data_IF_126715874173
#
_entry.id   IF_126715874173
#
_cell.length_a   1.000
_cell.length_b   1.000
_cell.length_c   1.000
_cell.angle_alpha   90.00
_cell.angle_beta   90.00
_cell.angle_gamma   90.00
#
_symmetry.space_group_name_H-M   'P 1'
#
loop_
_entity.id
_entity.type
_entity.pdbx_description
1 polymer ?
#
# COMPACT_ATOMS: atom_id res chain seq x y z
N UNK A 1 41.12 -9.68 13.16
CA UNK A 1 40.70 -9.59 11.63
C UNK A 1 39.44 -8.77 11.97
N UNK A 2 39.64 -7.53 12.07
CA UNK A 2 38.51 -7.04 12.63
C UNK A 2 36.84 -6.89 11.69
N UNK A 3 35.85 -7.58 12.22
CA UNK A 3 34.64 -8.11 11.58
C UNK A 3 33.72 -6.41 11.67
N UNK A 4 34.03 -5.87 10.53
CA UNK A 4 32.98 -4.25 10.41
C UNK A 4 31.49 -5.16 10.44
N UNK A 5 30.80 -4.13 11.30
CA UNK A 5 29.28 -4.90 11.36
C UNK A 5 28.53 -4.42 9.87
N UNK A 6 27.86 -5.34 9.67
CA UNK A 6 27.21 -5.41 8.63
C UNK A 6 26.39 -3.86 8.69
N UNK A 7 26.03 -3.34 7.75
CA UNK A 7 25.30 -2.26 7.47
C UNK A 7 23.90 -2.09 7.92
N UNK A 8 23.01 -3.33 8.38
CA UNK A 8 22.39 -3.67 9.11
C UNK A 8 22.11 -3.02 10.41
N UNK A 9 23.14 -3.31 10.89
CA UNK A 9 23.27 -3.25 12.51
C UNK A 9 23.66 -1.79 13.09
N UNK A 10 23.41 -1.11 12.05
CA UNK A 10 23.75 0.61 11.92
C UNK A 10 22.90 1.19 12.15
N UNK A 11 21.39 0.81 11.37
CA UNK A 11 20.59 1.23 11.92
C UNK A 11 19.68 0.53 12.78
N UNK A 12 19.70 1.99 14.21
CA UNK A 12 18.80 1.62 15.02
C UNK A 12 17.32 2.53 14.49
N UNK A 13 16.90 1.64 13.80
CA UNK A 13 15.01 1.75 13.65
C UNK A 13 14.78 0.54 14.28
N UNK A 14 14.72 0.91 15.55
CA UNK A 14 13.53 0.01 16.44
C UNK A 14 12.16 0.06 15.77
N UNK A 15 12.35 -1.16 14.87
CA UNK A 15 10.94 -1.92 14.16
C UNK A 15 10.31 -2.29 15.34
N UNK A 16 10.59 -2.42 16.52
CA UNK A 16 10.03 -3.55 17.78
C UNK A 16 9.07 -2.39 18.54
N UNK A 17 9.15 -1.04 18.61
CA UNK A 17 8.41 0.18 19.18
C UNK A 17 6.99 0.43 18.52
N UNK A 18 7.42 0.50 17.02
CA UNK A 18 5.58 0.57 16.45
C UNK A 18 5.01 -0.53 16.03
N UNK A 19 5.32 -1.73 16.67
CA UNK A 19 4.07 -2.99 16.64
C UNK A 19 3.51 -3.12 17.89
N UNK A 20 4.17 -2.30 18.90
CA UNK A 20 3.99 -2.63 20.35
C UNK A 20 2.96 -1.70 20.53
N UNK A 21 2.27 -0.52 19.50
CA UNK A 21 1.68 0.45 19.79
C UNK A 21 0.26 0.42 19.39
N UNK A 22 0.31 -1.30 18.18
CA UNK A 22 -1.12 -1.63 17.98
C UNK A 22 -1.63 -2.20 18.77
N UNK A 23 -1.53 -3.34 19.85
CA UNK A 23 -2.55 -3.81 20.69
C UNK A 23 -2.54 -3.05 22.01
N UNK A 24 -2.32 -1.93 22.10
CA UNK A 24 -2.97 -1.59 23.55
C UNK A 24 -3.96 -2.45 23.75
N UNK A 25 -4.50 -3.20 24.61
CA UNK A 25 -6.02 -3.64 25.24
C UNK A 25 -6.80 -2.99 25.11
N UNK A 26 -7.69 -2.85 24.23
CA UNK A 26 -9.14 -1.72 24.23
C UNK A 26 -9.91 -1.67 24.92
N UNK A 27 -10.44 -1.47 26.29
CA UNK A 27 -11.21 -0.60 26.81
C UNK A 27 -12.21 -1.09 26.49
N UNK A 28 -13.76 -1.81 27.06
CA UNK A 28 -14.82 -2.05 26.55
C UNK A 28 -15.66 -0.92 25.72
N UNK A 29 -15.43 0.21 26.08
CA UNK A 29 -15.88 1.37 25.43
C UNK A 29 -15.67 1.91 24.35
N UNK A 30 -14.43 1.54 23.84
CA UNK A 30 -13.85 1.64 22.33
C UNK A 30 -14.66 0.60 21.18
N UNK A 31 -15.26 1.49 20.63
CA UNK A 31 -15.58 0.67 19.21
C UNK A 31 -14.25 -0.23 18.58
N UNK A 32 -15.10 -1.20 17.97
CA UNK A 32 -13.64 -2.61 18.17
C UNK A 32 -13.23 -1.74 16.67
N UNK A 33 -11.91 -1.67 16.12
CA UNK A 33 -11.28 -1.11 15.39
C UNK A 33 -11.66 -1.86 14.18
N UNK A 34 -11.68 -1.09 13.07
CA UNK A 34 -11.92 -1.65 12.06
C UNK A 34 -10.83 -2.50 10.98
N UNK A 35 -9.75 -3.10 11.98
CA UNK A 35 -8.75 -3.57 11.92
C UNK A 35 -8.69 -5.13 12.72
N UNK A 36 -9.87 -5.64 13.31
CA UNK A 36 -10.18 -6.55 14.02
C UNK A 36 -11.05 -7.65 12.77
N UNK A 37 -10.58 -8.67 12.42
CA UNK A 37 -11.47 -9.18 11.15
C UNK A 37 -11.54 -10.64 11.73
N UNK A 38 -11.19 -10.70 12.71
CA UNK A 38 -11.57 -12.45 13.45
C UNK A 38 -12.66 -12.14 14.43
N UNK A 39 -13.54 -13.34 13.99
CA UNK A 39 -14.69 -13.31 14.35
C UNK A 39 -15.16 -14.26 14.78
N UNK A 40 -15.92 -15.13 15.87
CA UNK A 40 -16.28 -16.21 16.41
C UNK A 40 -17.51 -16.36 16.26
N UNK A 41 -18.56 -17.12 16.21
CA UNK A 41 -20.17 -17.36 16.49
C UNK A 41 -20.14 -18.30 17.54
N UNK A 42 -20.72 -17.81 18.74
CA UNK A 42 -21.15 -18.60 19.55
C UNK A 42 -22.41 -19.14 19.17
N UNK A 43 -22.71 -20.35 19.01
CA UNK A 43 -23.79 -21.23 18.64
C UNK A 43 -24.53 -20.89 19.43
N UNK A 44 -24.35 -21.35 20.95
CA UNK A 44 -25.04 -21.39 22.09
C UNK A 44 -25.41 -20.20 23.14
N UNK A 45 -24.93 -19.00 22.66
CA UNK A 45 -25.42 -17.73 23.43
C UNK A 45 -25.63 -16.66 21.89
N UNK A 46 -25.89 -17.33 21.07
CA UNK A 46 -26.23 -16.55 19.68
C UNK A 46 -25.39 -15.18 19.72
N UNK A 47 -24.12 -15.18 19.76
CA UNK A 47 -23.44 -13.90 20.05
C UNK A 47 -22.03 -14.11 19.18
N UNK A 48 -21.74 -12.96 18.16
CA UNK A 48 -20.37 -12.89 17.71
C UNK A 48 -19.34 -11.94 18.70
N UNK A 49 -18.32 -12.73 18.81
CA UNK A 49 -17.72 -12.43 19.37
C UNK A 49 -15.68 -12.49 19.07
N UNK A 50 -15.67 -11.04 18.96
CA UNK A 50 -14.32 -10.66 18.54
C UNK A 50 -12.70 -11.21 19.07
N UNK A 51 -12.16 -12.41 18.47
CA UNK A 51 -11.16 -13.16 18.86
C UNK A 51 -10.07 -12.12 20.25
N UNK A 52 -9.81 -10.65 18.98
CA UNK A 52 -8.93 -10.35 19.43
C UNK A 52 -9.09 -9.14 20.27
N UNK A 53 -10.55 -8.44 20.96
CA UNK A 53 -10.57 -7.70 21.95
C UNK A 53 -11.84 -8.23 22.84
N UNK A 54 -12.21 -9.02 22.34
CA UNK A 54 -13.27 -9.55 23.23
C UNK A 54 -14.92 -9.51 23.20
N UNK A 55 -14.67 -8.24 22.11
CA UNK A 55 -16.03 -7.73 22.29
C UNK A 55 -17.51 -8.48 21.94
N UNK A 56 -18.41 -8.41 22.32
CA UNK A 56 -19.13 -9.19 22.00
C UNK A 56 -20.51 -7.94 20.94
N UNK A 57 -21.17 -8.51 19.95
CA UNK A 57 -21.84 -8.41 18.97
C UNK A 57 -23.16 -9.14 18.95
N UNK A 58 -24.02 -8.76 19.10
CA UNK A 58 -25.68 -8.95 18.47
C UNK A 58 -25.21 -9.46 16.83
N UNK A 59 -25.75 -10.72 16.16
CA UNK A 59 -25.64 -11.31 15.26
C UNK A 59 -26.09 -10.44 13.64
N UNK A 60 -27.38 -10.01 14.27
CA UNK A 60 -27.54 -8.61 13.07
C UNK A 60 -27.28 -7.37 12.85
N UNK A 61 -26.67 -6.97 14.07
CA UNK A 61 -25.62 -5.32 14.17
C UNK A 61 -24.45 -6.06 13.54
N UNK A 62 -23.90 -7.27 13.54
CA UNK A 62 -22.17 -7.61 13.03
C UNK A 62 -22.73 -7.93 11.80
N UNK A 63 -23.75 -8.20 10.59
CA UNK A 63 -24.41 -8.51 9.63
C UNK A 63 -24.23 -7.03 9.04
N UNK A 64 -25.22 -6.23 9.88
CA UNK A 64 -24.68 -4.74 9.08
C UNK A 64 -23.16 -4.28 9.31
N UNK A 65 -22.77 -4.38 9.96
CA UNK A 65 -21.00 -4.19 9.86
C UNK A 65 -20.75 -4.46 8.80
N UNK A 66 -20.78 -5.70 8.25
CA UNK A 66 -19.70 -6.20 7.40
C UNK A 66 -20.22 -5.96 6.11
N UNK A 67 -22.05 -5.53 6.08
CA UNK A 67 -23.01 -5.07 4.57
C UNK A 67 -22.11 -3.78 4.21
N UNK A 68 -21.90 -2.66 5.23
CA UNK A 68 -21.13 -1.66 4.93
C UNK A 68 -20.35 -1.30 4.95
N UNK A 69 -18.90 -2.50 5.03
CA UNK A 69 -17.56 -2.27 5.14
C UNK A 69 -17.26 -3.33 3.23
N UNK A 70 -18.13 -4.42 2.82
CA UNK A 70 -18.26 -4.34 1.62
C UNK A 70 -18.54 -3.60 0.66
N UNK A 71 -19.82 -2.78 0.98
CA UNK A 71 -20.45 -1.64 -0.18
C UNK A 71 -18.78 -0.29 -0.19
N UNK A 72 -18.30 0.06 1.21
CA UNK A 72 -17.42 0.63 0.94
C UNK A 72 -15.62 0.25 0.64
N UNK A 73 -15.91 -0.83 0.76
CA UNK A 73 -14.54 -1.69 -0.13
C UNK A 73 -14.35 -1.36 -1.30
N UNK A 74 -15.65 -1.38 -2.10
CA UNK A 74 -16.43 -1.68 -3.96
C UNK A 74 -16.05 -0.79 -4.55
N UNK A 75 -16.26 0.73 -3.81
CA UNK A 75 -16.15 2.08 -3.98
C UNK A 75 -14.85 2.33 -3.73
N UNK A 76 -14.08 2.08 -2.53
CA UNK A 76 -12.15 2.16 -2.27
C UNK A 76 -11.68 1.78 -3.68
N UNK A 77 -12.18 0.13 -4.16
CA UNK A 77 -11.52 -0.84 -4.81
C UNK A 77 -11.60 -0.14 -6.39
N UNK A 78 -12.91 0.72 -7.00
CA UNK A 78 -13.64 0.98 -8.24
C UNK A 78 -12.09 2.51 -8.13
N UNK A 79 -12.20 3.05 -6.92
CA UNK A 79 -11.11 4.09 -7.11
C UNK A 79 -9.75 3.91 -7.12
N UNK A 80 -9.21 2.85 -6.58
CA UNK A 80 -7.39 2.55 -6.75
C UNK A 80 -7.46 2.04 -8.00
N UNK A 81 -8.50 0.75 -8.38
CA UNK A 81 -8.35 1.01 -10.36
C UNK A 81 -8.14 2.17 -10.90
N UNK A 82 -9.31 3.28 -10.92
CA UNK A 82 -9.06 4.41 -11.79
C UNK A 82 -7.51 5.12 -11.56
N UNK A 83 -7.27 5.26 -10.55
CA UNK A 83 -6.00 6.06 -10.23
C UNK A 83 -4.44 4.94 -10.28
N UNK A 84 -4.61 3.11 -10.46
CA UNK A 84 -3.91 2.92 -11.27
C UNK A 84 -3.63 3.18 -12.98
N UNK A 85 -5.09 2.80 -12.90
CA UNK A 85 -4.95 3.12 -14.87
C UNK A 85 -4.50 4.83 -15.18
N UNK A 86 -4.91 5.68 -14.58
CA UNK A 86 -4.10 6.92 -14.57
C UNK A 86 -2.65 6.57 -14.10
N UNK A 87 -2.54 6.35 -13.26
CA UNK A 87 -0.78 6.08 -13.92
C UNK A 87 -0.14 5.70 -14.46
N UNK A 88 -0.49 4.37 -14.80
CA UNK A 88 -0.39 3.68 -16.46
C UNK A 88 -0.20 4.40 -17.37
N UNK A 89 -1.55 5.56 -17.54
CA UNK A 89 -1.46 6.18 -18.52
C UNK A 89 -0.37 7.46 -18.80
N UNK A 90 0.18 8.03 -17.59
CA UNK A 90 1.24 8.82 -17.49
C UNK A 90 2.71 8.12 -17.62
N UNK A 91 2.23 6.70 -17.01
CA UNK A 91 3.66 6.35 -17.07
C UNK A 91 4.14 5.83 -19.17
N UNK A 92 3.14 5.16 -19.72
CA UNK A 92 2.85 5.35 -21.03
C UNK A 92 3.59 6.76 -21.69
N UNK A 93 3.27 8.14 -21.38
CA UNK A 93 3.26 9.16 -21.85
C UNK A 93 4.81 9.39 -21.64
N UNK A 94 5.37 8.97 -20.50
CA UNK A 94 6.64 9.44 -20.05
C UNK A 94 7.23 8.61 -20.86
N UNK A 95 6.96 7.27 -20.89
CA UNK A 95 8.07 6.56 -21.95
C UNK A 95 8.05 6.77 -23.22
N UNK A 96 6.96 7.39 -24.15
CA UNK A 96 7.19 7.64 -25.15
C UNK A 96 7.88 9.32 -25.18
N UNK A 97 8.04 10.50 -24.91
CA UNK A 97 8.60 11.22 -24.23
C UNK A 97 10.24 10.73 -24.55
N UNK A 98 10.31 9.53 -23.83
CA UNK A 98 11.92 9.30 -23.72
C UNK A 98 12.47 9.37 -24.30
N UNK A 99 11.63 8.09 -25.03
CA UNK A 99 11.92 7.35 -26.69
C UNK A 99 12.14 8.54 -27.57
N UNK A 100 11.03 9.57 -27.88
CA UNK A 100 11.40 10.78 -28.40
C UNK A 100 12.75 11.94 -28.33
N UNK A 101 12.81 12.01 -26.98
CA UNK A 101 14.28 12.60 -26.34
C UNK A 101 15.20 11.80 -26.96
N UNK A 102 15.77 10.71 -26.94
CA UNK A 102 16.73 9.74 -27.51
C UNK A 102 16.78 10.20 -28.84
N UNK A 103 15.87 9.97 -29.51
CA UNK A 103 15.85 9.78 -31.08
C UNK A 103 16.17 11.25 -31.79
N UNK A 104 15.95 12.21 -30.83
CA UNK A 104 16.40 13.77 -31.07
C UNK A 104 18.24 14.06 -31.03
N UNK A 105 18.40 13.39 -29.73
CA UNK A 105 19.36 13.37 -29.01
C UNK A 105 20.46 12.15 -30.15
N UNK A 106 19.76 11.53 -30.73
CA UNK A 106 20.71 10.55 -31.73
C UNK A 106 21.13 11.54 -32.84
N UNK A 107 19.95 12.08 -33.40
CA UNK A 107 20.19 12.92 -35.09
C UNK A 107 20.89 14.00 -34.64
N UNK A 108 20.94 14.80 -33.27
CA UNK A 108 21.59 16.02 -33.39
C UNK A 108 23.31 15.62 -33.17
N UNK A 109 23.38 14.29 -32.57
CA UNK A 109 24.98 13.85 -32.34
C UNK A 109 25.38 13.20 -34.27
N UNK A 110 24.64 12.56 -34.63
CA UNK A 110 24.80 12.27 -36.08
C UNK A 110 24.93 13.67 -37.18
N UNK A 111 24.22 14.59 -36.86
CA UNK A 111 24.28 16.00 -37.68
C UNK A 111 25.77 16.65 -36.92
N UNK A 112 25.94 16.73 -35.84
CA UNK A 112 26.82 17.21 -35.13
C UNK A 112 28.71 16.14 -36.05
N UNK A 113 29.02 15.07 -35.83
CA UNK A 113 29.64 14.25 -36.38
C UNK A 113 30.11 14.95 -38.28
N UNK A 114 28.62 14.67 -38.85
CA UNK A 114 28.56 14.99 -40.19
C UNK A 114 29.23 16.19 -40.50
N UNK A 115 28.86 17.47 -39.79
CA UNK A 115 29.75 18.60 -40.07
C UNK A 115 31.15 18.95 -39.48
N UNK A 116 31.29 17.74 -38.53
CA UNK A 116 32.77 17.94 -38.11
C UNK A 116 33.59 16.89 -39.38
N UNK A 117 32.69 16.30 -39.77
CA UNK A 117 33.91 16.08 -41.43
C UNK A 117 33.85 16.49 -42.48
N UNK A 118 32.98 16.90 -42.55
CA UNK A 118 32.67 18.65 -43.89
C UNK A 118 33.78 19.65 -43.58
N UNK A 119 34.69 19.98 -41.73
CA UNK A 119 35.19 20.78 -41.72
C UNK A 119 36.91 20.54 -41.71
N UNK A 120 37.14 19.26 -41.97
CA UNK A 120 38.45 18.90 -42.44
C UNK A 120 38.76 18.24 -43.88
#
# INVERSE_FOLDING_TARGET
MSDEPKPCDLIEFRHIDQKQRLYEKHRYDKPCSTSCRQVELHSHTRSCVCKTCGKVWEPYDYLVRLSRNWTTYRADYDKYMADVAEARGRIEELTRLEVNAKARWLNAKKRLKELGEEAE
#
